data_IF_767890294565
#
_entry.id   IF_767890294565
#
_cell.length_a   1.000
_cell.length_b   1.000
_cell.length_c   1.000
_cell.angle_alpha   90.00
_cell.angle_beta   90.00
_cell.angle_gamma   90.00
#
_symmetry.space_group_name_H-M   'P 1'
#
loop_
_entity.id
_entity.type
_entity.pdbx_description
1 polymer ?
#
# COMPACT_ATOMS: atom_id res chain seq x y z
N UNK A 1 20.40 -6.70 6.83
CA UNK A 1 19.72 -5.51 5.74
C UNK A 1 18.15 -6.26 6.20
N UNK A 2 17.57 -5.16 6.24
CA UNK A 2 16.19 -5.03 6.55
C UNK A 2 15.37 -5.30 5.52
N UNK A 3 14.09 -5.77 5.50
CA UNK A 3 13.02 -5.63 4.26
C UNK A 3 11.76 -5.49 4.49
N UNK A 4 10.91 -4.73 3.76
CA UNK A 4 9.43 -4.48 3.70
C UNK A 4 9.01 -4.76 2.38
N UNK A 5 7.55 -5.99 2.13
CA UNK A 5 7.07 -6.02 1.05
C UNK A 5 5.79 -5.06 1.46
N UNK A 6 5.57 -4.47 0.21
CA UNK A 6 4.07 -3.20 0.43
C UNK A 6 3.42 -3.76 -0.70
N UNK A 7 1.84 -4.15 -0.01
CA UNK A 7 1.08 -4.71 -0.81
C UNK A 7 -0.32 -3.30 -0.92
N UNK A 8 -0.42 -2.91 -2.06
CA UNK A 8 -1.96 -2.34 -2.22
C UNK A 8 -3.03 -3.26 -2.53
N UNK A 9 -3.63 -3.92 -1.77
CA UNK A 9 -4.37 -5.14 -2.36
C UNK A 9 -5.75 -4.63 -2.50
N UNK A 10 -6.06 -5.47 -3.34
CA UNK A 10 -7.76 -5.07 -4.21
C UNK A 10 -8.42 -6.09 -3.13
N UNK A 11 -9.28 -5.69 -2.72
CA UNK A 11 -10.71 -6.17 -2.07
C UNK A 11 -11.09 -7.06 -2.92
N UNK A 12 -11.33 -7.39 -3.90
CA UNK A 12 -11.90 -8.06 -4.82
C UNK A 12 -10.68 -9.08 -5.66
N UNK A 13 -11.37 -9.96 -6.53
CA UNK A 13 -10.56 -10.77 -7.32
C UNK A 13 -10.14 -10.50 -8.30
N UNK A 14 -10.97 -9.44 -8.91
CA UNK A 14 -10.72 -9.26 -10.30
C UNK A 14 -9.99 -7.96 -10.77
N UNK A 15 -9.54 -7.11 -9.50
CA UNK A 15 -8.79 -5.81 -9.61
C UNK A 15 -7.74 -6.28 -9.43
N UNK A 16 -5.88 -5.54 -10.01
CA UNK A 16 -5.02 -5.73 -9.81
C UNK A 16 -4.55 -5.05 -8.41
N UNK A 17 -3.59 -5.79 -7.87
CA UNK A 17 -2.62 -5.61 -6.46
C UNK A 17 -1.25 -4.71 -6.68
N UNK A 18 -1.23 -3.84 -6.68
CA UNK A 18 0.36 -3.11 -6.69
C UNK A 18 0.97 -3.94 -5.90
N UNK A 19 1.95 -4.33 -6.23
CA UNK A 19 3.53 -4.88 -5.37
C UNK A 19 4.72 -3.85 -5.00
N UNK A 20 5.34 -3.18 -3.90
CA UNK A 20 6.53 -2.64 -3.73
C UNK A 20 7.81 -3.31 -2.98
N UNK A 21 9.08 -3.60 -2.97
CA UNK A 21 9.73 -3.98 -2.27
C UNK A 21 10.98 -3.02 -1.78
N UNK A 22 10.93 -2.76 -0.73
CA UNK A 22 12.36 -1.68 -0.20
C UNK A 22 13.27 -2.43 0.48
N UNK A 23 14.17 -1.97 0.56
CA UNK A 23 15.37 -2.84 1.59
C UNK A 23 16.51 -1.36 2.55
N UNK A 24 16.68 -2.04 3.52
CA UNK A 24 17.91 -1.22 4.17
C UNK A 24 18.95 -2.22 4.24
N UNK A 25 19.95 -1.54 3.96
CA UNK A 25 21.06 -2.29 4.20
C UNK A 25 21.87 -1.19 5.35
N UNK A 26 21.70 -0.87 6.16
CA UNK A 26 22.36 0.26 6.94
C UNK A 26 22.41 1.75 6.13
N UNK A 27 22.52 1.92 5.17
CA UNK A 27 22.52 3.43 4.73
C UNK A 27 21.07 4.08 4.35
N UNK A 28 20.08 3.60 5.07
CA UNK A 28 18.74 3.73 4.86
C UNK A 28 17.36 3.02 3.78
N UNK A 29 16.68 3.08 4.20
CA UNK A 29 15.52 2.65 2.75
C UNK A 29 15.59 2.81 1.64
N UNK A 30 15.71 1.77 0.52
CA UNK A 30 15.97 2.10 -0.87
C UNK A 30 15.34 1.11 -1.54
N UNK A 31 14.43 1.70 -2.53
CA UNK A 31 12.94 1.10 -3.23
C UNK A 31 13.73 -0.28 -4.40
N UNK A 32 13.94 -1.80 -4.16
CA UNK A 32 14.14 -2.85 -5.03
C UNK A 32 13.46 -2.76 -6.25
N UNK A 33 12.45 -2.85 -5.91
CA UNK A 33 11.14 -3.77 -6.67
C UNK A 33 9.95 -2.81 -6.74
N UNK A 34 9.11 -2.28 -7.92
CA UNK A 34 7.69 -1.97 -7.90
C UNK A 34 6.85 -2.73 -9.36
N UNK A 35 5.74 -2.67 -8.96
CA UNK A 35 5.05 -3.25 -9.85
C UNK A 35 3.47 -3.09 -9.66
N UNK A 36 2.53 -2.84 -10.84
CA UNK A 36 1.66 -2.25 -10.71
C UNK A 36 0.51 -3.36 -10.54
N UNK A 37 1.42 -4.83 -10.52
CA UNK A 37 0.34 -6.24 -10.00
C UNK A 37 0.80 -7.08 -9.91
N UNK A 38 0.57 -8.53 -8.65
CA UNK A 38 1.17 -9.90 -8.53
C UNK A 38 1.98 -9.87 -9.70
N UNK A 39 1.10 -10.19 -11.11
CA UNK A 39 1.48 -10.77 -12.46
C UNK A 39 2.61 -10.59 -13.35
N UNK A 40 2.75 -9.09 -12.53
CA UNK A 40 4.29 -8.13 -13.21
C UNK A 40 4.93 -8.24 -12.43
N UNK A 41 4.68 -8.63 -10.88
CA UNK A 41 6.09 -8.52 -9.75
C UNK A 41 6.34 -9.87 -9.93
N UNK A 42 5.40 -11.02 -10.54
CA UNK A 42 6.03 -12.71 -10.06
C UNK A 42 6.58 -13.18 -11.56
N UNK A 43 6.82 -12.39 -12.60
CA UNK A 43 7.45 -12.32 -14.23
C UNK A 43 9.10 -11.46 -13.64
N UNK A 44 10.11 -12.82 -14.16
CA UNK A 44 11.58 -12.48 -13.99
C UNK A 44 12.32 -11.80 -14.83
N UNK A 45 11.79 -10.92 -15.67
CA UNK A 45 12.39 -10.14 -16.39
C UNK A 45 11.72 -8.75 -17.23
N UNK A 46 11.15 -7.69 -17.12
CA UNK A 46 10.76 -6.70 -17.89
C UNK A 46 11.18 -5.60 -17.57
N UNK A 47 12.93 -5.34 -17.44
CA UNK A 47 13.30 -3.74 -18.14
C UNK A 47 12.55 -3.59 -19.37
N UNK A 48 11.89 -2.91 -20.07
CA UNK A 48 11.37 -2.10 -21.01
C UNK A 48 10.15 -2.81 -21.58
N UNK A 49 8.79 -4.11 -21.08
CA UNK A 49 7.78 -4.26 -21.51
C UNK A 49 7.03 -3.34 -21.11
N UNK A 50 5.55 -3.10 -22.17
CA UNK A 50 4.70 -2.42 -22.24
C UNK A 50 3.69 -2.61 -21.14
N UNK A 51 2.96 -1.03 -20.41
CA UNK A 51 2.07 -2.14 -19.43
C UNK A 51 0.88 -2.27 -19.90
N UNK A 52 0.65 -3.75 -19.75
CA UNK A 52 -0.25 -4.66 -19.95
C UNK A 52 -1.84 -4.25 -19.44
N UNK A 53 -2.63 -4.59 -19.75
CA UNK A 53 -3.93 -5.01 -18.94
C UNK A 53 -4.08 -5.78 -17.98
N UNK A 54 -3.54 -6.12 -16.82
CA UNK A 54 -3.33 -6.96 -15.89
C UNK A 54 -5.00 -7.16 -15.66
N UNK A 55 -5.21 -8.54 -15.26
CA UNK A 55 -6.31 -9.07 -14.36
C UNK A 55 -6.31 -9.36 -12.92
N UNK A 56 -7.44 -9.14 -12.38
CA UNK A 56 -6.96 -9.59 -11.07
C UNK A 56 -6.28 -11.12 -10.80
N UNK A 57 -5.94 -11.38 -9.73
CA UNK A 57 -5.77 -12.76 -9.92
C UNK A 57 -5.43 -12.66 -8.23
N UNK A 58 -5.50 -14.09 -7.42
CA UNK A 58 -5.68 -14.72 -6.22
C UNK A 58 -4.00 -14.46 -5.98
N UNK A 59 -3.68 -13.44 -5.00
CA UNK A 59 -2.25 -13.96 -4.25
C UNK A 59 -1.60 -15.12 -4.02
N UNK A 60 -0.63 -15.28 -4.40
CA UNK A 60 0.09 -16.69 -3.92
C UNK A 60 1.09 -16.33 -2.43
N UNK A 61 0.82 -16.07 -1.48
CA UNK A 61 1.97 -15.41 -0.68
C UNK A 61 3.32 -16.24 -0.35
N UNK A 62 3.47 -17.39 -0.73
CA UNK A 62 4.16 -18.16 -1.17
C UNK A 62 5.19 -17.96 -2.59
N UNK A 63 4.50 -17.81 -3.87
CA UNK A 63 5.26 -17.19 -4.48
C UNK A 63 5.61 -15.50 -4.45
N UNK A 64 5.03 -14.58 -4.00
CA UNK A 64 5.32 -13.25 -3.72
C UNK A 64 6.65 -13.52 -2.60
N UNK A 65 6.52 -14.39 -1.56
CA UNK A 65 7.90 -14.21 -0.62
C UNK A 65 8.67 -14.53 -1.41
N UNK A 66 9.02 -15.67 -2.26
CA UNK A 66 9.77 -16.73 -2.91
C UNK A 66 10.76 -15.37 -3.39
N UNK A 67 9.82 -14.82 -4.56
CA UNK A 67 10.62 -13.79 -5.45
C UNK A 67 10.83 -12.57 -4.81
N UNK A 68 10.45 -12.32 -3.44
CA UNK A 68 10.80 -10.57 -3.02
C UNK A 68 12.08 -11.21 -2.51
N UNK A 69 12.41 -12.27 -1.64
CA UNK A 69 13.02 -12.60 -0.71
C UNK A 69 14.50 -13.02 -1.65
N UNK A 70 14.18 -13.61 -2.65
CA UNK A 70 15.41 -13.92 -3.96
C UNK A 70 15.74 -12.23 -4.56
N UNK A 71 15.42 -11.47 -4.25
CA UNK A 71 15.28 -9.98 -5.03
C UNK A 71 16.24 -9.44 -4.11
N UNK A 72 16.60 -9.97 -2.77
CA UNK A 72 16.68 -9.26 -1.43
C UNK A 72 18.51 -10.12 -0.97
N UNK A 73 18.08 -11.46 -1.26
CA UNK A 73 19.21 -12.66 -0.72
C UNK A 73 18.62 -13.04 0.88
N UNK A 74 17.55 -12.25 1.37
CA UNK A 74 17.32 -12.68 2.53
C UNK A 74 15.71 -12.63 2.84
N UNK A 75 15.30 -13.80 3.56
CA UNK A 75 13.68 -13.33 3.93
C UNK A 75 13.54 -12.28 4.12
N UNK A 76 12.04 -11.25 3.63
CA UNK A 76 11.37 -10.25 4.01
C UNK A 76 10.89 -10.43 5.42
N UNK A 77 11.27 -9.34 6.25
CA UNK A 77 10.94 -9.07 7.27
C UNK A 77 9.40 -8.71 7.61
N UNK A 78 9.21 -8.01 6.79
CA UNK A 78 7.29 -7.06 7.48
C UNK A 78 6.82 -7.57 5.71
N UNK A 79 5.59 -7.51 6.06
CA UNK A 79 4.74 -7.43 4.57
C UNK A 79 3.78 -6.27 5.18
N UNK A 80 3.07 -5.51 4.81
CA UNK A 80 2.46 -4.23 5.04
C UNK A 80 1.31 -4.45 3.17
N UNK A 81 -0.32 -4.49 4.15
CA UNK A 81 -1.03 -4.82 3.29
C UNK A 81 -1.98 -3.87 3.28
N UNK A 82 -2.71 -2.91 2.52
CA UNK A 82 -3.91 -2.33 2.36
C UNK A 82 -5.05 -2.56 2.01
N UNK A 83 -5.32 -3.74 3.03
CA UNK A 83 -6.74 -4.41 3.33
C UNK A 83 -7.41 -4.53 4.69
N UNK A 84 -8.07 -4.56 5.14
CA UNK A 84 -8.78 -5.13 6.23
C UNK A 84 -8.46 -6.20 6.86
N UNK A 85 -7.60 -6.81 7.76
CA UNK A 85 -6.97 -7.64 8.20
C UNK A 85 -7.72 -8.01 9.67
N UNK A 86 -7.93 -9.19 10.23
CA UNK A 86 -8.50 -9.60 11.43
C UNK A 86 -7.80 -10.75 12.04
N UNK A 87 -7.63 -10.96 13.35
CA UNK A 87 -7.60 -12.52 13.75
C UNK A 87 -8.81 -13.22 13.99
N UNK A 88 -10.00 -12.40 13.43
CA UNK A 88 -11.34 -12.94 13.46
C UNK A 88 -12.04 -12.58 12.32
N UNK A 89 -12.72 -13.64 11.84
CA UNK A 89 -13.56 -13.44 10.32
C UNK A 89 -14.29 -12.10 10.60
N UNK A 90 -13.99 -11.19 9.47
CA UNK A 90 -14.52 -9.69 9.45
C UNK A 90 -15.99 -10.29 8.80
N UNK A 91 -16.82 -9.76 9.91
CA UNK A 91 -18.50 -9.25 9.95
C UNK A 91 -18.67 -8.04 9.48
N UNK A 92 -17.91 -6.95 9.91
CA UNK A 92 -18.67 -5.64 9.56
C UNK A 92 -17.58 -5.03 10.58
N UNK A 93 -17.82 -3.66 10.33
CA UNK A 93 -16.43 -2.73 11.12
C UNK A 93 -15.82 -2.88 12.24
N UNK A 94 -14.35 -3.21 12.30
CA UNK A 94 -13.58 -3.51 13.52
C UNK A 94 -13.63 -2.49 14.61
N UNK A 95 -12.77 -2.63 15.59
CA UNK A 95 -12.33 -1.67 16.51
C UNK A 95 -11.29 -0.64 15.71
N UNK A 96 -10.21 -1.24 15.04
CA UNK A 96 -9.93 -0.63 13.86
C UNK A 96 -10.17 0.42 12.92
N UNK A 97 -11.01 0.11 12.53
CA UNK A 97 -11.89 1.03 11.32
C UNK A 97 -12.30 2.20 12.19
N UNK A 98 -13.04 1.76 13.54
CA UNK A 98 -13.35 2.88 14.42
C UNK A 98 -12.52 3.84 15.16
N UNK A 99 -11.43 3.17 15.49
CA UNK A 99 -10.25 4.57 15.64
C UNK A 99 -9.99 4.96 14.74
N UNK A 100 -9.60 3.97 13.60
CA UNK A 100 -9.06 5.40 12.58
C UNK A 100 -9.87 6.60 11.76
N UNK A 101 -11.48 6.24 11.58
CA UNK A 101 -12.20 6.75 11.33
C UNK A 101 -12.35 8.09 12.04
N UNK A 102 -12.27 7.63 13.66
CA UNK A 102 -12.45 8.85 14.95
C UNK A 102 -11.30 9.67 14.72
N UNK A 103 -10.08 9.36 14.08
CA UNK A 103 -9.21 10.06 13.99
C UNK A 103 -9.13 10.79 13.18
N UNK A 104 -9.23 10.48 11.77
CA UNK A 104 -8.78 11.18 10.53
C UNK A 104 -10.07 11.15 10.27
N UNK A 105 -11.31 10.82 10.01
CA UNK A 105 -12.58 11.32 9.57
C UNK A 105 -12.68 12.98 9.75
N UNK A 106 -12.25 13.96 10.81
CA UNK A 106 -12.47 15.10 9.99
C UNK A 106 -11.48 15.32 9.08
N UNK A 107 -10.42 15.02 8.91
CA UNK A 107 -9.52 15.14 7.88
C UNK A 107 -9.54 14.18 6.56
N UNK A 108 -10.86 14.31 6.34
CA UNK A 108 -11.33 13.18 5.23
C UNK A 108 -10.55 11.83 4.50
N UNK A 109 -10.38 11.33 5.75
CA UNK A 109 -9.33 9.60 5.66
C UNK A 109 -10.25 8.89 6.33
N UNK A 110 -11.52 8.64 6.66
CA UNK A 110 -12.17 7.33 7.16
C UNK A 110 -11.97 6.33 6.29
N UNK A 111 -12.02 5.28 7.12
CA UNK A 111 -12.35 3.96 6.76
C UNK A 111 -13.17 3.87 5.81
N UNK A 112 -13.37 2.65 4.39
CA UNK A 112 -14.29 1.99 4.29
C UNK A 112 -14.91 0.84 5.22
N UNK A 113 -15.82 0.57 5.14
CA UNK A 113 -16.67 -0.23 5.87
C UNK A 113 -16.19 -1.45 5.33
N UNK A 114 -15.65 -2.68 6.15
CA UNK A 114 -15.52 -3.96 5.43
C UNK A 114 -17.02 -4.96 5.58
N UNK A 115 -16.64 -5.70 5.19
CA UNK A 115 -18.12 -7.10 5.15
C UNK A 115 -17.78 -8.61 5.02
N UNK A 116 -18.23 -9.04 5.65
CA UNK A 116 -18.02 -10.79 5.08
C UNK A 116 -18.18 -11.09 3.38
N UNK A 117 -18.33 -9.90 2.72
CA UNK A 117 -18.04 -10.36 1.43
C UNK A 117 -17.12 -9.21 0.85
N UNK A 118 -16.57 -8.48 1.43
CA UNK A 118 -15.43 -7.39 0.86
C UNK A 118 -14.48 -6.98 2.19
N UNK A 119 -13.51 -7.33 2.62
CA UNK A 119 -12.97 -8.52 1.52
C UNK A 119 -13.32 -10.02 2.22
N UNK A 120 -14.06 -9.62 3.25
CA UNK A 120 -14.15 -11.16 4.31
C UNK A 120 -13.17 -12.34 4.08
N UNK A 121 -13.61 -13.42 2.79
CA UNK A 121 -12.82 -14.54 3.00
C UNK A 121 -11.58 -14.29 2.27
N UNK A 122 -11.42 -13.36 1.47
CA UNK A 122 -10.28 -13.02 0.93
C UNK A 122 -9.33 -12.62 1.74
N UNK A 123 -9.91 -11.72 2.91
CA UNK A 123 -9.17 -11.40 3.67
C UNK A 123 -8.52 -12.48 4.71
N UNK A 124 -9.36 -13.35 5.03
CA UNK A 124 -9.26 -14.63 5.78
C UNK A 124 -8.07 -15.56 5.09
N UNK A 125 -7.90 -15.97 3.71
CA UNK A 125 -7.06 -16.62 3.18
C UNK A 125 -6.13 -15.89 2.95
N UNK A 126 -5.99 -14.93 2.65
CA UNK A 126 -4.24 -14.10 2.70
C UNK A 126 -3.58 -13.84 3.60
N UNK A 127 -4.78 -13.92 4.95
CA UNK A 127 -4.27 -14.03 6.36
C UNK A 127 -3.48 -14.71 6.42
N UNK A 128 -4.17 -16.04 6.48
CA UNK A 128 -4.15 -17.68 6.60
C UNK A 128 -2.82 -17.99 6.26
N UNK A 129 -2.91 -17.78 4.36
CA UNK A 129 -1.69 -18.12 3.73
C UNK A 129 -0.09 -17.28 4.29
N UNK A 130 -0.44 -16.21 4.80
CA UNK A 130 1.45 -15.58 5.09
C UNK A 130 1.57 -16.47 6.59
N UNK A 131 0.60 -16.80 7.43
CA UNK A 131 0.58 -17.63 8.16
C UNK A 131 1.17 -18.59 8.45
N UNK A 132 1.21 -19.32 7.32
CA UNK A 132 1.40 -20.36 6.68
C UNK A 132 2.70 -20.19 6.70
N UNK A 133 3.33 -19.34 5.95
CA UNK A 133 5.02 -19.08 5.83
C UNK A 133 5.20 -18.12 6.46
N UNK A 134 4.92 -18.31 7.93
CA UNK A 134 5.53 -17.63 9.29
C UNK A 134 5.96 -16.24 8.97
N UNK A 135 4.78 -15.53 8.48
CA UNK A 135 4.59 -14.31 8.62
C UNK A 135 2.97 -14.15 9.15
N UNK A 136 2.49 -14.49 10.79
CA UNK A 136 1.54 -13.76 11.69
C UNK A 136 1.19 -12.46 11.31
N UNK A 137 -0.07 -12.22 11.51
CA UNK A 137 -0.69 -10.58 11.85
C UNK A 137 -0.16 -10.28 13.22
N UNK A 138 0.94 -8.85 12.83
CA UNK A 138 0.76 -8.44 14.26
C UNK A 138 0.26 -7.41 14.10
N UNK A 139 -1.24 -7.33 15.81
CA UNK A 139 -2.18 -6.07 15.65
C UNK A 139 -1.31 -5.28 16.80
N UNK A 140 -0.37 -5.56 17.41
CA UNK A 140 1.03 -5.04 18.57
C UNK A 140 2.12 -5.58 18.44
N UNK A 141 3.14 -4.86 18.81
CA UNK A 141 4.29 -5.18 19.18
C UNK A 141 5.46 -5.99 18.31
N UNK A 142 4.85 -5.79 16.63
CA UNK A 142 5.78 -6.74 15.99
C UNK A 142 6.96 -6.81 16.08
N UNK A 143 7.21 -8.03 16.21
CA UNK A 143 8.37 -8.53 16.63
C UNK A 143 8.92 -10.06 15.42
N UNK A 144 9.88 -10.08 14.59
CA UNK A 144 10.45 -10.86 14.31
C UNK A 144 9.78 -10.86 12.33
N UNK A 145 9.26 -12.08 11.64
CA UNK A 145 8.62 -11.79 10.27
C UNK A 145 7.06 -11.35 10.57
N UNK A 146 6.61 -10.72 10.34
CA UNK A 146 5.02 -10.31 10.03
C UNK A 146 4.44 -9.81 9.17
N UNK A 147 3.24 -9.93 9.48
CA UNK A 147 2.02 -9.19 8.62
C UNK A 147 1.47 -8.22 9.16
N UNK A 148 1.23 -6.45 8.73
CA UNK A 148 0.60 -5.94 8.77
C UNK A 148 -0.76 -5.47 8.30
N UNK A 149 -1.82 -4.82 9.02
CA UNK A 149 -2.54 -4.25 7.78
C UNK A 149 -1.88 -2.72 7.73
N UNK A 150 -1.92 -2.11 6.80
CA UNK A 150 -2.02 -0.50 6.84
C UNK A 150 -3.22 -0.14 6.20
N UNK A 151 -2.69 1.92 5.96
CA UNK A 151 -4.26 2.01 5.43
C UNK A 151 -3.21 3.59 4.70
N UNK A 152 -3.05 3.89 3.54
CA UNK A 152 -2.74 4.71 2.84
C UNK A 152 -2.92 6.74 3.09
N UNK A 153 -4.43 6.22 2.92
CA UNK A 153 -5.15 7.88 3.12
C UNK A 153 -4.32 8.35 4.64
N UNK A 154 -4.20 8.29 5.64
CA UNK A 154 -3.54 8.39 6.73
C UNK A 154 -2.24 8.54 6.69
N UNK A 155 -1.82 7.47 5.88
CA UNK A 155 0.28 7.79 5.87
C UNK A 155 0.56 8.68 5.20
N UNK A 156 -0.28 9.09 3.93
CA UNK A 156 0.02 9.75 3.32
C UNK A 156 -0.19 11.54 3.88
N UNK A 157 -1.46 11.65 4.78
CA UNK A 157 -1.14 12.89 5.52
C UNK A 157 -0.34 12.82 6.20
N UNK A 158 0.12 11.62 7.35
CA UNK A 158 1.55 12.50 8.23
C UNK A 158 2.62 12.32 7.29
N UNK A 159 2.75 11.74 6.29
CA UNK A 159 4.09 12.13 5.43
C UNK A 159 3.84 13.71 4.53
N UNK A 160 2.90 13.98 3.89
CA UNK A 160 2.97 15.22 3.58
C UNK A 160 2.57 16.38 4.73
N UNK A 161 2.41 16.20 5.97
CA UNK A 161 1.94 17.19 7.35
C UNK A 161 0.81 17.57 6.72
N UNK A 162 -0.50 17.47 6.20
CA UNK A 162 -1.49 17.65 5.06
C UNK A 162 -2.39 18.23 6.37
N UNK A 163 -3.40 19.07 6.30
CA UNK A 163 -4.51 19.22 7.26
C UNK A 163 -5.18 18.07 6.65
N UNK A 164 -5.65 17.43 5.84
CA UNK A 164 -6.47 16.69 5.17
C UNK A 164 -6.16 15.71 3.91
N UNK A 165 -6.57 14.70 3.85
CA UNK A 165 -6.36 13.81 2.58
C UNK A 165 -6.10 14.22 1.23
N UNK A 166 -4.91 14.06 1.00
CA UNK A 166 -4.64 14.30 -0.36
C UNK A 166 -5.48 14.40 -1.27
N UNK A 167 -5.81 14.99 -2.42
CA UNK A 167 -6.84 14.21 -3.67
C UNK A 167 -5.80 13.55 -4.84
N UNK A 168 -5.28 12.47 -4.64
CA UNK A 168 -4.54 11.23 -5.20
C UNK A 168 -5.61 10.48 -5.99
N UNK A 169 -7.05 9.97 -5.49
CA UNK A 169 -7.28 8.72 -5.95
C UNK A 169 -8.02 9.24 -7.15
N UNK A 170 -7.50 8.35 -8.82
CA UNK A 170 -8.00 9.05 -9.93
C UNK A 170 -9.10 8.79 -9.68
N UNK A 171 -9.88 8.29 -9.80
CA UNK A 171 -11.60 7.55 -9.47
C UNK A 171 -12.30 8.77 -9.35
N UNK A 172 -12.08 9.60 -8.22
CA UNK A 172 -12.83 10.60 -7.56
C UNK A 172 -11.94 12.13 -8.07
N UNK A 173 -11.55 12.23 -9.29
CA UNK A 173 -11.01 13.20 -9.53
C UNK A 173 -11.90 14.40 -10.04
N UNK A 174 -13.28 14.05 -10.08
CA UNK A 174 -14.38 15.13 -10.62
C UNK A 174 -14.71 15.60 -9.43
N UNK A 175 -14.60 14.53 -7.95
CA UNK A 175 -14.74 14.98 -6.77
C UNK A 175 -14.52 16.13 -6.33
N UNK A 176 -12.75 15.73 -6.09
CA UNK A 176 -11.86 16.54 -5.50
C UNK A 176 -11.76 18.25 -6.45
N UNK A 177 -12.12 18.37 -7.45
CA UNK A 177 -12.14 19.57 -8.22
C UNK A 177 -13.44 19.56 -8.83
N UNK A 178 -14.71 20.24 -8.46
CA UNK A 178 -15.49 19.80 -9.15
C UNK A 178 -15.69 21.31 -9.88
N UNK A 179 -14.85 22.53 -10.17
CA UNK A 179 -15.41 23.81 -10.60
C UNK A 179 -14.04 23.63 -11.66
N UNK A 180 -13.01 22.53 -11.56
CA UNK A 180 -11.92 22.31 -12.74
C UNK A 180 -12.71 22.22 -13.89
N UNK A 181 -12.38 22.30 -15.19
CA UNK A 181 -12.72 21.49 -16.91
C UNK A 181 -12.19 20.22 -16.04
N UNK A 182 -12.70 19.39 -17.21
CA UNK A 182 -12.27 17.70 -17.09
C UNK A 182 -10.56 17.58 -17.76
N UNK A 183 -10.03 18.03 -18.52
CA UNK A 183 -8.63 18.36 -19.08
C UNK A 183 -7.66 18.74 -18.31
N UNK A 184 -8.15 20.21 -17.47
CA UNK A 184 -7.20 20.55 -15.97
C UNK A 184 -7.32 19.95 -15.10
N UNK A 185 -8.27 19.25 -14.64
CA UNK A 185 -8.69 18.35 -13.59
C UNK A 185 -7.15 17.01 -13.22
N UNK A 186 -6.77 16.31 -14.76
CA UNK A 186 -5.69 14.88 -14.82
C UNK A 186 -4.02 16.25 -14.70
N UNK A 187 -4.04 17.07 -15.31
CA UNK A 187 -2.81 18.24 -14.61
C UNK A 187 -2.67 18.10 -13.03
N UNK A 188 -3.66 18.39 -12.20
CA UNK A 188 -3.47 18.74 -10.76
C UNK A 188 -3.38 17.44 -9.89
N UNK A 189 -4.00 16.20 -10.81
CA UNK A 189 -3.85 14.76 -10.31
C UNK A 189 -2.43 14.43 -10.25
N UNK A 190 -1.97 14.80 -11.14
CA UNK A 190 -0.14 14.48 -12.05
C UNK A 190 0.58 15.05 -10.89
N UNK A 191 0.09 16.19 -10.63
CA UNK A 191 1.42 17.84 -9.65
C UNK A 191 0.56 16.86 -8.09
N UNK A 192 -0.14 16.89 -7.75
CA UNK A 192 -0.17 15.91 -6.63
C UNK A 192 0.55 14.55 -6.45
N UNK A 193 0.25 13.58 -7.93
CA UNK A 193 1.37 12.54 -7.45
C UNK A 193 2.52 12.77 -7.54
N UNK A 194 3.36 13.85 -7.98
CA UNK A 194 4.52 14.37 -8.39
C UNK A 194 4.46 14.64 -6.75
N UNK A 195 3.98 15.29 -6.14
CA UNK A 195 4.79 15.69 -4.85
C UNK A 195 4.70 14.41 -3.93
N UNK A 196 3.81 13.45 -3.64
CA UNK A 196 3.82 12.12 -3.20
C UNK A 196 5.29 11.58 -3.04
N UNK A 197 5.73 11.46 -4.93
CA UNK A 197 6.50 10.85 -5.10
C UNK A 197 8.05 11.41 -4.82
N UNK A 198 7.85 12.96 -4.73
CA UNK A 198 9.44 12.96 -3.93
C UNK A 198 9.40 13.30 -2.65
N UNK A 199 8.07 13.17 -1.93
CA UNK A 199 7.99 13.10 -0.07
C UNK A 199 8.52 11.75 -0.02
N UNK A 200 8.18 10.71 -0.67
CA UNK A 200 8.16 9.41 -0.66
C UNK A 200 9.85 8.95 -1.24
N UNK A 201 10.36 9.66 -2.34
CA UNK A 201 11.73 9.42 -2.51
C UNK A 201 12.54 10.04 -1.54
N UNK A 202 12.55 11.27 -0.42
CA UNK A 202 13.30 11.63 0.41
C UNK A 202 13.17 10.48 1.76
N UNK A 203 12.27 9.36 1.56
CA UNK A 203 12.36 8.37 2.76
C UNK A 203 13.22 7.30 1.93
N UNK A 204 12.63 7.22 0.95
CA UNK A 204 13.09 5.71 0.23
C UNK A 204 13.42 5.90 -1.24
N UNK A 205 14.61 5.74 -0.96
CA UNK A 205 15.65 6.59 -2.52
C UNK A 205 15.22 5.43 -3.61
N UNK A 206 15.16 6.49 -4.69
CA UNK A 206 14.69 5.91 -5.75
C UNK A 206 13.48 5.38 -6.29
N UNK A 207 12.35 5.95 -5.32
CA UNK A 207 10.69 6.01 -5.62
C UNK A 207 10.92 6.87 -7.17
N UNK A 208 11.27 8.23 -7.15
CA UNK A 208 11.17 9.05 -8.27
C UNK A 208 11.78 8.71 -9.30
N UNK A 209 13.07 7.77 -9.21
CA UNK A 209 13.52 7.02 -10.76
C UNK A 209 12.05 6.30 -11.41
N UNK A 210 11.93 5.27 -10.22
CA UNK A 210 10.72 3.83 -10.61
C UNK A 210 9.35 4.09 -10.73
N UNK A 211 8.83 5.25 -10.69
CA UNK A 211 7.37 6.01 -10.39
C UNK A 211 7.71 6.85 -11.46
N UNK A 212 7.34 6.44 -12.91
CA UNK A 212 7.46 7.33 -13.95
C UNK A 212 6.15 8.23 -14.21
N UNK A 213 5.98 9.35 -14.06
CA UNK A 213 4.66 9.78 -13.76
C UNK A 213 3.51 9.60 -14.97
N UNK A 214 2.39 9.33 -15.35
CA UNK A 214 1.87 9.20 -16.66
C UNK A 214 1.72 10.20 -17.04
N UNK A 215 1.45 10.73 -18.40
CA UNK A 215 0.92 12.04 -19.17
C UNK A 215 -0.21 12.20 -19.30
N UNK A 216 -0.55 13.36 -19.19
CA UNK A 216 -2.18 13.68 -18.60
C UNK A 216 -3.22 13.34 -20.58
N UNK A 217 -2.83 12.07 -21.36
CA UNK A 217 -3.06 11.64 -22.42
C UNK A 217 -3.02 10.04 -22.03
N UNK A 218 -2.47 10.06 -20.84
CA UNK A 218 -2.41 8.32 -20.25
C UNK A 218 -3.97 7.95 -20.43
N UNK A 219 -4.13 6.38 -21.14
CA UNK A 219 -5.17 5.99 -20.78
C UNK A 219 -5.59 5.60 -19.43
N UNK A 220 -6.50 4.93 -18.82
CA UNK A 220 -7.63 5.12 -17.50
C UNK A 220 -6.43 3.37 -16.90
N UNK A 221 -6.49 2.84 -17.19
CA UNK A 221 -5.36 1.53 -17.09
C UNK A 221 -4.40 1.93 -16.76
N UNK A 222 -3.53 2.93 -17.43
CA UNK A 222 -2.21 3.37 -16.73
C UNK A 222 -2.19 4.11 -15.99
N UNK A 223 -3.30 4.95 -15.79
CA UNK A 223 -3.49 5.65 -14.66
C UNK A 223 -3.31 5.01 -13.33
N UNK A 224 -4.70 4.00 -13.42
CA UNK A 224 -4.75 2.86 -12.00
C UNK A 224 -3.31 2.20 -12.24
N UNK A 225 -2.78 1.78 -12.66
CA UNK A 225 -1.62 0.68 -12.59
C UNK A 225 0.04 1.88 -12.10
N UNK A 226 -0.50 3.29 -12.33
CA UNK A 226 0.84 4.18 -11.38
C UNK A 226 0.00 4.50 -10.05
N UNK A 227 -1.73 4.66 -9.92
CA UNK A 227 -2.19 4.53 -8.53
C UNK A 227 -1.45 3.21 -7.78
N UNK A 228 -2.06 2.44 -8.18
CA UNK A 228 -2.02 0.82 -7.86
C UNK A 228 -0.34 0.56 -6.83
N UNK A 229 0.46 1.04 -7.94
CA UNK A 229 2.51 1.22 -7.52
C UNK A 229 2.94 2.20 -6.67
N UNK A 230 2.19 3.01 -6.84
CA UNK A 230 1.97 4.51 -5.89
C UNK A 230 1.31 3.81 -4.44
N UNK A 231 0.14 3.43 -4.14
CA UNK A 231 -0.44 3.05 -3.01
C UNK A 231 0.73 1.69 -2.58
N UNK A 232 1.38 0.81 -2.92
CA UNK A 232 1.95 0.15 -2.61
C UNK A 232 3.12 0.09 -2.41
N UNK A 233 3.78 1.43 -2.50
CA UNK A 233 5.10 1.79 -1.86
C UNK A 233 4.74 2.70 -0.72
N UNK A 234 3.55 3.46 -0.63
CA UNK A 234 3.12 3.87 0.44
C UNK A 234 2.87 3.15 1.00
N UNK A 235 1.89 2.24 1.43
CA UNK A 235 2.16 0.49 2.02
C UNK A 235 3.70 -0.08 2.69
N UNK A 236 4.59 -0.32 1.66
CA UNK A 236 6.35 -0.63 2.25
C UNK A 236 6.83 0.81 3.29
N UNK A 237 6.13 2.11 2.85
CA UNK A 237 6.45 3.37 3.25
C UNK A 237 6.41 3.13 4.90
N UNK A 238 4.78 2.52 5.34
CA UNK A 238 4.28 2.63 6.83
C UNK A 238 5.07 1.01 7.26
N UNK A 239 5.49 0.07 6.71
CA UNK A 239 5.95 -0.84 7.61
C UNK A 239 7.54 -0.41 7.29
N UNK A 240 8.40 0.35 6.83
CA UNK A 240 9.32 1.13 6.82
C UNK A 240 9.44 1.92 8.68
N UNK A 241 8.30 2.29 8.19
CA UNK A 241 7.98 3.04 10.03
C UNK A 241 7.83 2.05 11.07
N UNK A 242 7.13 1.03 10.99
CA UNK A 242 7.06 -0.38 11.95
C UNK A 242 8.27 -0.26 12.42
N UNK A 243 9.13 -0.86 11.48
CA UNK A 243 10.43 -1.32 11.57
C UNK A 243 11.28 -0.44 12.60
N UNK A 244 11.31 0.84 11.46
CA UNK A 244 11.95 2.20 12.91
C UNK A 244 11.55 2.45 13.75
N UNK A 245 10.13 1.92 14.27
CA UNK A 245 9.62 2.49 15.16
C UNK A 245 8.82 3.87 15.43
N UNK A 246 8.55 4.22 14.34
CA UNK A 246 7.79 5.31 13.92
C UNK A 246 6.80 5.41 13.55
N UNK A 247 6.04 3.98 13.83
CA UNK A 247 4.12 4.11 13.51
C UNK A 247 3.44 3.62 14.62
N UNK A 248 2.22 3.70 14.73
CA UNK A 248 1.48 3.79 15.68
C UNK A 248 0.16 2.45 15.30
N UNK A 249 0.22 1.31 15.97
CA UNK A 249 -0.92 0.78 15.81
C UNK A 249 -2.06 1.26 16.57
N UNK A 250 -3.34 1.36 15.68
CA UNK A 250 -4.70 1.44 16.17
C UNK A 250 -5.98 0.48 15.86
N UNK A 251 -6.59 0.07 17.07
CA UNK A 251 -7.24 -0.83 16.78
C UNK A 251 -7.49 -1.81 18.46
N UNK A 252 -7.41 -3.18 18.35
CA UNK A 252 -7.37 -4.02 19.39
C UNK A 252 -6.53 -5.36 19.22
N UNK A 253 -6.75 -6.14 20.10
CA UNK A 253 -6.27 -7.71 19.71
C UNK A 253 -7.01 -8.72 18.86
N UNK A 254 -8.32 -7.78 18.40
CA UNK A 254 -8.29 -8.30 16.84
C UNK A 254 -7.60 -7.61 15.71
N UNK A 255 -7.49 -6.89 15.51
CA UNK A 255 -7.19 -5.81 14.11
C UNK A 255 -6.68 -4.88 15.16
N UNK A 256 -5.71 -4.18 14.32
CA UNK A 256 -4.69 -2.70 13.91
C UNK A 256 -4.52 -2.44 12.21
N UNK A 257 -4.66 -1.38 12.48
CA UNK A 257 -4.13 -0.64 11.42
C UNK A 257 -2.80 0.10 12.06
N UNK A 258 -1.58 0.43 11.12
CA UNK A 258 -1.22 0.87 11.37
C UNK A 258 -0.69 2.25 10.13
N UNK A 259 0.06 3.22 11.00
CA UNK A 259 -0.28 4.53 10.28
C UNK A 259 1.41 5.01 11.19
N UNK A 260 1.76 5.87 10.55
CA UNK A 260 3.48 6.74 10.72
C UNK A 260 2.60 7.81 12.06
N UNK A 261 3.96 7.81 12.62
CA UNK A 261 3.63 9.33 13.59
C UNK A 261 4.15 10.61 12.84
N UNK A 262 3.20 11.53 12.95
CA UNK A 262 3.87 12.73 12.74
C UNK A 262 5.27 13.29 12.43
N UNK A 263 6.27 13.61 11.09
CA UNK A 263 7.91 13.60 11.16
C UNK A 263 8.45 12.31 11.25
N UNK A 264 7.62 11.36 11.43
CA UNK A 264 8.05 10.17 10.71
C UNK A 264 9.45 9.87 8.97
#
# INVERSE_FOLDING_TARGET
>A
MRSVLGIDAAWTEREPSGVALIADDGSGWQLVEVAASYSAFLQRDLSGVPILRHRGSMPDATAIIEVASGKVGTPVDLVAIDMPLSMTPITGRRASDNMISSLYGARHASTHTPSVTRPGKLSDELRIGFNDIGYPLAVEHPAGRVLIEVYPHPALIELADAERRLPYKASKISKYWPEVAPGARLEKLIEVWSQIVDLLDARIRGVAAALTLPSVTARRYEMKAFEDSLDAVVCAWVGACVMDGTASAYGDEESAIWVPRRGA
#
